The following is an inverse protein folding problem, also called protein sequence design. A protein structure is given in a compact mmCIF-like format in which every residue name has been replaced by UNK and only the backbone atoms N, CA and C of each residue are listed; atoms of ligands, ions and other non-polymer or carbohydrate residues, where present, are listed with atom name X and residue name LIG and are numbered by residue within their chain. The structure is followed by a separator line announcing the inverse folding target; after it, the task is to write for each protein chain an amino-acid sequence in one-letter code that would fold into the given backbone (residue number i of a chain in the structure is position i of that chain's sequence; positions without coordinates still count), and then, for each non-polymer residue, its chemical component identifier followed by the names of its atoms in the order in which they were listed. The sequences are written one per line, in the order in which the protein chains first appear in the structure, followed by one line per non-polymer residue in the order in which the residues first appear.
data_IF_868790739648
#
_entry.id   IF_868790739648
#
_cell.length_a   1.000
_cell.length_b   1.000
_cell.length_c   1.000
_cell.angle_alpha   90.00
_cell.angle_beta   90.00
_cell.angle_gamma   90.00
#
_symmetry.space_group_name_H-M   'P 1'
#
loop_
_entity.id
_entity.type
_entity.pdbx_description
1 polymer ?
#
# COMPACT_ATOMS: atom_id res chain seq x y z
N UNK A 1 -35.77 -24.58 -30.13
CA UNK A 1 -36.09 -22.88 -28.84
C UNK A 1 -35.22 -22.05 -29.89
N UNK A 2 -35.15 -21.44 -30.68
CA UNK A 2 -34.21 -20.41 -31.34
C UNK A 2 -33.30 -19.08 -30.20
N UNK A 3 -32.53 -19.23 -29.84
CA UNK A 3 -32.12 -18.47 -28.99
C UNK A 3 -31.39 -17.18 -29.84
N UNK A 4 -32.11 -15.83 -29.65
CA UNK A 4 -32.12 -14.62 -30.55
C UNK A 4 -30.81 -13.98 -29.86
N UNK A 5 -29.71 -13.40 -30.97
CA UNK A 5 -28.75 -12.99 -31.19
C UNK A 5 -28.48 -11.67 -30.36
N UNK A 6 -29.40 -11.20 -30.07
CA UNK A 6 -29.01 -9.93 -28.83
C UNK A 6 -28.98 -11.03 -27.25
N UNK A 7 -29.76 -11.73 -26.68
CA UNK A 7 -29.48 -12.52 -26.01
C UNK A 7 -28.79 -13.58 -25.71
N UNK A 8 -27.77 -13.32 -26.50
CA UNK A 8 -26.10 -14.11 -27.30
C UNK A 8 -25.50 -13.18 -26.64
N UNK A 9 -25.52 -12.57 -27.33
CA UNK A 9 -25.10 -11.04 -27.10
C UNK A 9 -24.79 -10.33 -25.42
N UNK A 10 -25.68 -10.43 -24.62
CA UNK A 10 -26.41 -10.24 -23.62
C UNK A 10 -25.85 -10.93 -22.54
N UNK A 11 -25.74 -12.02 -22.92
CA UNK A 11 -25.52 -13.39 -22.28
C UNK A 11 -23.93 -12.89 -21.92
N UNK A 12 -22.91 -12.81 -23.31
CA UNK A 12 -21.37 -13.07 -23.02
C UNK A 12 -21.19 -11.39 -22.08
N UNK A 13 -21.80 -10.41 -22.68
CA UNK A 13 -21.76 -9.21 -21.57
C UNK A 13 -21.80 -9.23 -20.37
N UNK A 14 -22.88 -10.04 -19.60
CA UNK A 14 -22.80 -10.27 -18.37
C UNK A 14 -21.82 -11.33 -17.72
N UNK A 15 -21.63 -12.05 -18.59
CA UNK A 15 -20.22 -13.11 -18.42
C UNK A 15 -18.74 -12.34 -17.99
N UNK A 16 -19.00 -11.14 -19.08
CA UNK A 16 -17.45 -10.62 -19.19
C UNK A 16 -17.52 -9.23 -17.45
N UNK A 17 -19.01 -9.41 -17.10
CA UNK A 17 -18.99 -8.42 -16.11
C UNK A 17 -18.66 -8.95 -14.74
N UNK A 18 -19.31 -10.06 -14.55
CA UNK A 18 -19.51 -11.35 -13.43
C UNK A 18 -18.04 -11.55 -13.42
N UNK A 19 -16.73 -11.76 -13.94
CA UNK A 19 -15.40 -11.77 -13.62
C UNK A 19 -14.72 -10.79 -13.04
N UNK A 20 -15.52 -9.53 -13.25
CA UNK A 20 -14.80 -8.41 -12.21
C UNK A 20 -15.07 -8.16 -11.26
N UNK A 21 -15.84 -8.64 -10.44
CA UNK A 21 -16.40 -8.08 -9.18
C UNK A 21 -15.58 -8.56 -8.11
N UNK A 22 -14.33 -7.88 -8.42
CA UNK A 22 -13.26 -8.04 -7.00
C UNK A 22 -13.87 -7.06 -5.84
N UNK A 23 -14.52 -7.35 -5.35
CA UNK A 23 -14.94 -6.27 -3.94
C UNK A 23 -13.91 -5.23 -3.70
N UNK A 24 -13.26 -4.20 -3.80
CA UNK A 24 -12.94 -3.18 -4.15
C UNK A 24 -12.91 -2.58 -2.75
N UNK A 25 -12.20 -2.69 -1.41
CA UNK A 25 -12.28 -2.34 -0.28
C UNK A 25 -11.68 -1.17 0.02
N UNK A 26 -11.99 0.04 0.46
CA UNK A 26 -11.38 1.52 0.86
C UNK A 26 -10.78 1.53 2.24
N UNK A 27 -9.76 1.94 2.29
CA UNK A 27 -8.29 1.88 3.26
C UNK A 27 -8.76 2.90 4.77
N UNK A 28 -9.82 4.06 4.06
CA UNK A 28 -10.46 5.25 4.91
C UNK A 28 -9.19 5.87 5.68
N UNK A 29 -8.28 6.14 4.97
CA UNK A 29 -6.91 6.84 5.55
C UNK A 29 -7.43 8.42 5.20
N UNK A 30 -8.66 8.81 4.93
CA UNK A 30 -8.75 10.54 3.83
C UNK A 30 -8.46 11.25 5.20
N UNK A 31 -8.88 11.27 6.33
CA UNK A 31 -8.50 12.13 7.40
C UNK A 31 -6.65 12.43 7.80
N UNK A 32 -5.93 11.25 7.37
CA UNK A 32 -4.64 11.05 7.62
C UNK A 32 -3.50 11.64 6.15
N UNK A 33 -4.76 11.87 5.29
CA UNK A 33 -4.22 12.23 3.81
C UNK A 33 -3.87 13.95 3.85
N UNK A 34 -3.08 14.34 3.37
CA UNK A 34 -3.06 16.12 2.40
C UNK A 34 -4.06 15.90 1.21
N UNK A 35 -4.06 17.44 0.77
CA UNK A 35 -4.53 17.24 -0.33
C UNK A 35 -4.00 16.97 -1.66
N UNK A 36 -3.13 16.67 -1.53
CA UNK A 36 -2.33 15.89 -2.79
C UNK A 36 -2.19 14.45 -2.56
N UNK A 37 -3.05 13.95 -1.62
CA UNK A 37 -3.33 12.42 -1.16
C UNK A 37 -1.95 11.97 -0.65
N UNK A 38 -1.47 12.47 0.08
CA UNK A 38 0.35 12.22 0.74
C UNK A 38 -0.09 11.86 2.13
N UNK A 39 0.37 11.02 2.76
CA UNK A 39 0.72 10.87 4.31
C UNK A 39 0.96 11.79 5.20
N UNK A 40 0.24 12.52 5.75
CA UNK A 40 0.75 13.41 6.74
C UNK A 40 1.83 13.10 7.91
N UNK A 41 3.04 13.57 7.61
CA UNK A 41 3.61 13.24 8.95
C UNK A 41 3.87 15.02 9.75
N UNK A 42 4.40 14.93 10.79
CA UNK A 42 3.95 13.59 11.93
C UNK A 42 2.65 13.33 12.25
N UNK A 43 3.00 12.29 13.01
CA UNK A 43 1.55 11.64 13.68
C UNK A 43 1.81 10.97 15.23
N UNK A 44 1.16 10.88 15.82
CA UNK A 44 0.88 9.55 17.18
C UNK A 44 -0.14 9.41 16.87
N UNK A 45 0.76 8.13 17.95
CA UNK A 45 -0.53 6.34 17.77
C UNK A 45 -2.25 7.25 17.96
N UNK A 46 -2.36 8.04 19.00
CA UNK A 46 -3.71 8.61 19.25
C UNK A 46 -4.57 8.52 18.10
N UNK A 47 -3.92 9.26 17.22
CA UNK A 47 -4.60 10.42 16.32
C UNK A 47 -4.31 9.18 15.07
N UNK A 48 -4.32 8.43 14.88
CA UNK A 48 -3.87 7.51 13.74
C UNK A 48 -5.50 6.22 14.66
N UNK A 49 -5.10 5.78 15.33
CA UNK A 49 -6.54 5.18 16.34
C UNK A 49 -7.49 5.63 15.99
N UNK A 50 -7.90 6.96 16.31
CA UNK A 50 -8.90 7.89 16.52
C UNK A 50 -9.54 8.11 14.72
N UNK A 51 -8.70 8.18 14.38
CA UNK A 51 -8.87 7.87 12.49
C UNK A 51 -9.02 6.99 11.71
N UNK A 52 -9.20 6.21 12.30
CA UNK A 52 -9.10 4.33 11.28
C UNK A 52 -9.98 3.66 12.74
N UNK A 53 -10.65 4.12 13.70
CA UNK A 53 -11.66 3.54 14.54
C UNK A 53 -10.61 2.74 14.85
N UNK A 54 -9.96 1.96 15.15
CA UNK A 54 -9.29 0.45 15.70
C UNK A 54 -8.18 1.10 16.52
N UNK A 55 -7.83 0.30 17.76
CA UNK A 55 -7.07 0.09 18.68
C UNK A 55 -5.77 0.41 18.35
N UNK A 56 -4.53 0.70 18.74
CA UNK A 56 -3.11 0.41 18.63
C UNK A 56 -2.88 -0.92 19.10
N UNK A 57 -1.86 -1.57 19.07
CA UNK A 57 -1.22 -2.82 19.03
C UNK A 57 0.37 -2.13 19.19
N UNK A 58 0.76 -2.13 20.26
CA UNK A 58 2.07 -2.12 21.04
C UNK A 58 2.87 -2.87 20.67
N UNK A 59 4.54 -3.31 19.94
CA UNK A 59 5.01 -4.41 20.62
C UNK A 59 6.53 -3.76 20.44
N UNK A 60 7.76 -4.14 20.44
CA UNK A 60 8.87 -4.56 20.93
C UNK A 60 9.27 -5.60 19.51
N UNK A 61 10.57 -5.57 19.10
CA UNK A 61 11.57 -6.47 18.27
C UNK A 61 12.73 -7.07 19.11
N UNK A 62 13.23 -7.54 18.49
CA UNK A 62 14.42 -7.91 19.41
C UNK A 62 15.48 -7.24 19.59
N UNK A 63 15.61 -6.01 18.80
CA UNK A 63 16.12 -4.84 19.57
C UNK A 63 16.08 -3.74 20.56
N UNK A 64 15.12 -4.15 20.78
CA UNK A 64 13.96 -3.41 21.79
C UNK A 64 13.38 -1.67 21.27
N UNK A 65 13.50 -2.18 19.87
CA UNK A 65 12.55 -1.04 19.33
C UNK A 65 11.16 -0.80 19.47
N UNK A 66 10.30 -0.10 19.59
CA UNK A 66 9.11 0.43 19.73
C UNK A 66 8.25 0.18 18.71
N UNK A 67 7.05 -0.49 18.22
CA UNK A 67 6.27 -0.18 17.21
C UNK A 67 4.86 0.03 17.63
N UNK A 68 4.67 0.09 16.57
CA UNK A 68 2.46 0.03 16.94
C UNK A 68 1.81 0.15 15.45
N UNK A 69 1.31 -1.21 15.22
CA UNK A 69 0.19 -1.17 14.41
C UNK A 69 -1.49 -0.95 14.72
N UNK A 70 -1.55 -0.96 13.56
CA UNK A 70 -3.45 -0.82 13.22
C UNK A 70 -3.95 -1.49 12.07
N UNK A 71 -4.69 -2.74 12.13
CA UNK A 71 -5.27 -3.91 11.34
C UNK A 71 -6.50 -2.80 10.86
N UNK A 72 -6.88 -2.24 9.93
CA UNK A 72 -7.78 -1.89 9.61
C UNK A 72 -9.07 -2.83 9.25
N UNK A 73 -10.61 -2.24 8.99
CA UNK A 73 -11.53 -2.85 8.46
C UNK A 73 -11.44 -3.54 7.34
N UNK A 74 -10.27 -2.61 6.00
CA UNK A 74 -10.48 -2.82 5.13
C UNK A 74 -9.05 -4.33 4.89
N UNK A 75 -8.91 -4.60 5.65
CA UNK A 75 -7.76 -5.76 5.97
C UNK A 75 -6.22 -5.21 5.58
N UNK A 76 -6.00 -3.52 5.45
CA UNK A 76 -5.19 -2.90 5.35
C UNK A 76 -4.39 -2.92 7.04
N UNK A 77 -2.83 -3.53 6.95
CA UNK A 77 -2.35 -3.09 7.62
C UNK A 77 -1.34 -2.15 7.86
N UNK A 78 -1.19 -1.14 9.09
CA UNK A 78 -0.49 0.40 8.81
C UNK A 78 0.66 -0.22 10.25
N UNK A 79 2.00 0.03 9.96
CA UNK A 79 2.91 0.09 11.35
C UNK A 79 4.03 1.01 10.52
N UNK A 80 4.50 0.93 12.03
CA UNK A 80 5.64 2.31 12.04
C UNK A 80 6.36 1.75 13.49
N UNK A 81 7.54 2.04 13.12
CA UNK A 81 8.60 2.39 14.56
C UNK A 81 8.18 3.70 15.84
N UNK A 82 8.35 4.11 16.75
CA UNK A 82 8.05 4.97 17.17
C UNK A 82 9.67 5.95 17.81
N UNK A 83 9.59 6.87 17.20
CA UNK A 83 10.34 8.06 17.49
C UNK A 83 10.23 8.35 19.16
N UNK A 84 11.25 9.08 19.39
CA UNK A 84 11.31 10.25 20.43
C UNK A 84 9.72 10.55 20.60
N UNK A 85 9.32 10.41 22.14
CA UNK A 85 7.45 10.86 22.70
C UNK A 85 6.50 10.05 21.73
N UNK A 86 6.77 8.85 20.91
CA UNK A 86 5.83 8.17 20.65
C UNK A 86 5.77 9.20 19.02
N UNK A 87 6.78 9.95 18.85
CA UNK A 87 5.96 10.70 17.51
C UNK A 87 6.73 9.56 16.43
N UNK A 88 5.70 9.65 15.35
CA UNK A 88 5.87 8.32 14.05
C UNK A 88 5.78 9.72 12.51
N UNK A 89 7.09 9.61 12.10
CA UNK A 89 7.84 9.93 11.21
C UNK A 89 8.21 9.37 9.80
N UNK A 90 7.33 7.92 9.93
CA UNK A 90 7.70 7.16 8.78
C UNK A 90 6.01 6.02 9.22
N UNK A 91 6.19 5.91 8.02
CA UNK A 91 4.57 4.68 7.84
C UNK A 91 4.83 3.71 6.98
N UNK A 92 3.90 2.38 7.01
CA UNK A 92 4.19 1.37 6.03
C UNK A 92 2.90 0.81 6.03
N UNK A 93 2.43 0.40 5.11
CA UNK A 93 1.20 -0.24 4.53
C UNK A 93 1.34 -1.92 3.92
N UNK A 94 0.22 -2.46 4.35
CA UNK A 94 0.73 -3.99 4.40
C UNK A 94 -1.06 -4.56 4.09
N UNK A 95 -0.82 -5.51 3.12
CA UNK A 95 -1.91 -6.34 3.49
C UNK A 95 -1.57 -7.69 4.32
N UNK A 96 -2.05 -7.77 5.52
CA UNK A 96 -2.00 -9.01 5.98
C UNK A 96 -2.35 -10.07 5.56
N UNK A 97 -1.34 -11.59 5.96
CA UNK A 97 -1.80 -12.90 5.09
C UNK A 97 -1.96 -13.47 3.77
N UNK A 98 -1.30 -12.27 3.04
CA UNK A 98 -0.64 -12.42 1.47
C UNK A 98 -2.53 -12.67 1.00
N UNK A 99 -3.68 -12.16 1.31
CA UNK A 99 -4.53 -12.10 0.69
C UNK A 99 -4.79 -10.82 -0.58
N UNK A 100 -5.64 -11.67 -1.83
CA UNK A 100 -5.73 -11.20 -2.94
C UNK A 100 -6.75 -9.72 -2.65
N UNK A 101 -6.57 -9.09 -1.57
CA UNK A 101 -7.42 -8.45 -1.43
C UNK A 101 -6.87 -6.74 -1.98
N UNK A 102 -7.73 -5.66 -2.87
CA UNK A 102 -7.62 -4.93 -3.41
C UNK A 102 -8.14 -3.63 -2.82
N UNK A 103 -7.35 -3.03 -2.07
CA UNK A 103 -7.55 -1.80 -1.38
C UNK A 103 -7.70 -0.44 -1.98
N UNK A 104 -7.95 0.30 -2.26
CA UNK A 104 -7.73 1.65 -2.37
C UNK A 104 -8.05 3.17 -1.17
N UNK A 105 -7.88 4.61 -1.78
CA UNK A 105 -7.74 5.16 -0.78
C UNK A 105 -6.39 5.33 -0.28
N UNK A 106 -5.37 4.58 -0.42
CA UNK A 106 -3.99 4.37 0.22
C UNK A 106 -3.70 6.07 -0.60
N UNK A 107 -1.67 6.24 0.22
CA UNK A 107 -1.12 7.44 0.03
C UNK A 107 -1.02 7.67 -1.78
N UNK A 108 -1.35 8.50 -2.16
CA UNK A 108 -1.22 9.06 -3.55
C UNK A 108 -2.20 8.39 -4.51
N UNK A 109 -3.19 8.12 -4.01
CA UNK A 109 -4.30 7.37 -4.84
C UNK A 109 -4.23 6.02 -5.36
N UNK A 110 -2.86 5.44 -4.87
CA UNK A 110 -2.92 4.16 -5.07
C UNK A 110 -3.23 3.17 -4.49
N UNK A 111 -3.42 2.03 -5.35
CA UNK A 111 -4.58 0.98 -4.87
C UNK A 111 -3.84 -0.55 -4.95
N UNK A 112 -3.47 -1.41 -3.35
CA UNK A 112 -3.09 -2.39 -3.12
C UNK A 112 -3.95 -3.65 -3.94
N UNK A 113 -3.07 -4.35 -4.24
CA UNK A 113 -3.29 -5.67 -5.51
C UNK A 113 -3.80 -5.08 -6.73
N UNK A 114 -3.77 -3.87 -7.45
CA UNK A 114 -3.98 -3.33 -8.79
C UNK A 114 -3.13 -2.35 -9.03
N UNK A 115 -2.84 -1.39 -8.27
CA UNK A 115 -1.73 -0.41 -9.10
C UNK A 115 -0.01 -1.17 -9.61
N UNK A 116 -0.16 -0.87 -10.56
CA UNK A 116 0.91 -1.76 -11.63
C UNK A 116 2.11 -0.92 -11.48
N UNK A 117 3.38 -1.76 -11.91
CA UNK A 117 4.34 -0.92 -11.64
C UNK A 117 4.33 0.09 -12.58
N UNK A 118 4.18 -0.36 -14.06
CA UNK A 118 4.11 0.72 -15.50
C UNK A 118 3.24 2.07 -15.18
N UNK A 119 2.60 1.36 -14.14
CA UNK A 119 1.72 2.58 -14.00
C UNK A 119 2.00 3.67 -13.08
N UNK A 120 2.75 3.79 -11.73
CA UNK A 120 3.40 3.65 -11.18
C UNK A 120 4.57 4.52 -11.70
N UNK A 121 5.50 4.14 -12.49
CA UNK A 121 6.49 4.66 -13.06
C UNK A 121 5.91 6.03 -13.56
N UNK A 122 4.76 6.02 -14.49
CA UNK A 122 4.40 7.57 -15.12
C UNK A 122 3.97 8.22 -14.49
N UNK A 123 3.40 8.15 -13.32
CA UNK A 123 2.78 8.89 -12.17
C UNK A 123 3.94 9.35 -11.43
N UNK A 124 5.10 8.90 -10.99
CA UNK A 124 5.82 9.39 -10.86
C UNK A 124 6.97 9.95 -11.19
N UNK A 125 7.13 9.84 -12.45
CA UNK A 125 8.42 9.98 -13.42
C UNK A 125 8.75 12.01 -13.30
N UNK A 126 7.82 12.78 -12.72
CA UNK A 126 8.25 14.11 -12.22
C UNK A 126 9.23 14.01 -10.69
N UNK A 127 9.15 12.71 -10.30
CA UNK A 127 9.91 12.60 -9.02
C UNK A 127 11.41 12.10 -8.92
N UNK A 128 12.02 11.57 -10.34
CA UNK A 128 12.82 11.48 -10.34
C UNK A 128 13.30 9.57 -9.93
N UNK A 129 11.85 8.74 -10.10
CA UNK A 129 11.77 7.74 -9.42
C UNK A 129 12.35 6.55 -10.26
N UNK A 130 13.22 5.78 -9.10
CA UNK A 130 14.04 4.67 -9.39
C UNK A 130 13.84 3.21 -9.34
N UNK A 131 13.59 2.57 -10.23
CA UNK A 131 13.20 1.09 -10.44
C UNK A 131 14.62 0.30 -10.17
N UNK A 132 14.60 -0.58 -9.37
CA UNK A 132 15.52 -2.05 -9.03
C UNK A 132 14.29 -3.09 -9.02
N UNK A 133 14.97 -4.13 -9.90
CA UNK A 133 14.47 -5.53 -9.38
C UNK A 133 15.08 -6.10 -8.14
N UNK A 134 13.96 -7.10 -7.19
CA UNK A 134 13.84 -7.56 -6.58
C UNK A 134 14.85 -8.90 -6.84
N UNK A 135 15.60 -9.36 -5.38
CA UNK A 135 16.31 -10.81 -5.52
C UNK A 135 15.36 -11.60 -5.15
N UNK A 136 15.92 -12.91 -5.16
CA UNK A 136 15.53 -14.00 -4.91
C UNK A 136 15.32 -14.35 -2.77
N UNK A 137 15.80 -13.45 -2.24
CA UNK A 137 15.93 -13.69 -0.96
C UNK A 137 14.98 -12.17 -0.33
N UNK A 138 14.76 -11.58 -1.22
CA UNK A 138 13.52 -10.40 -0.94
C UNK A 138 11.82 -10.89 -0.49
N UNK A 139 11.28 -10.01 0.20
CA UNK A 139 9.93 -10.20 0.39
C UNK A 139 9.06 -10.57 -0.83
N UNK A 140 9.11 -9.86 -1.82
CA UNK A 140 8.72 -9.88 -3.11
C UNK A 140 9.75 -10.72 -4.04
N UNK A 141 10.06 -11.73 -4.45
CA UNK A 141 10.84 -12.23 -4.92
C UNK A 141 11.06 -12.25 -6.62
N UNK A 142 11.30 -11.78 -7.09
CA UNK A 142 10.83 -11.63 -8.99
C UNK A 142 10.03 -10.45 -9.06
N UNK A 143 10.33 -9.64 -8.24
CA UNK A 143 9.09 -8.27 -8.16
C UNK A 143 10.22 -7.46 -8.26
N UNK A 144 10.07 -5.85 -8.03
CA UNK A 144 10.72 -5.04 -8.17
C UNK A 144 9.91 -3.79 -7.19
N UNK A 145 11.26 -2.88 -7.08
CA UNK A 145 10.56 -1.75 -5.88
C UNK A 145 10.90 -0.29 -6.87
N UNK A 146 9.76 0.62 -6.79
CA UNK A 146 10.14 2.08 -7.17
C UNK A 146 10.66 2.96 -5.81
N UNK A 147 11.49 3.34 -5.93
CA UNK A 147 11.71 4.42 -5.03
C UNK A 147 11.76 5.86 -5.28
N UNK A 148 11.33 6.98 -4.74
CA UNK A 148 10.92 8.52 -5.43
C UNK A 148 11.35 9.29 -3.69
N UNK A 149 11.01 10.32 -4.17
CA UNK A 149 11.58 11.25 -2.88
C UNK A 149 10.17 12.67 -3.16
N UNK A 150 9.78 12.38 -1.93
CA UNK A 150 8.67 13.68 -2.05
C UNK A 150 8.89 14.42 -0.56
N UNK A 151 8.99 15.49 -0.70
CA UNK A 151 9.73 16.54 0.00
C UNK A 151 10.97 15.97 0.89
N UNK A 152 11.03 15.68 2.01
CA UNK A 152 11.38 15.53 3.15
C UNK A 152 11.08 13.75 3.23
N UNK A 153 10.28 13.07 2.46
CA UNK A 153 10.27 11.63 2.44
C UNK A 153 10.94 10.69 1.71
N UNK A 154 11.39 9.44 1.49
CA UNK A 154 11.11 8.66 0.53
C UNK A 154 10.11 7.89 0.70
N UNK A 155 10.00 7.71 -0.75
CA UNK A 155 8.35 6.26 -0.53
C UNK A 155 9.00 5.20 -1.17
N UNK A 156 9.09 3.72 -1.12
CA UNK A 156 9.03 2.87 -1.26
C UNK A 156 8.06 1.86 -1.29
N UNK A 157 8.06 1.27 -3.59
CA UNK A 157 6.77 1.04 -3.33
C UNK A 157 7.35 -0.60 -3.96
N UNK A 158 6.63 -1.76 -3.53
CA UNK A 158 6.84 -2.63 -3.82
C UNK A 158 6.10 -3.50 -4.32
N UNK A 159 6.63 -4.55 -5.37
CA UNK A 159 5.40 -5.12 -6.56
C UNK A 159 6.18 -6.42 -6.19
N UNK A 160 4.78 -7.26 -6.58
CA UNK A 160 5.85 -8.35 -6.88
C UNK A 160 5.73 -9.46 -7.94
N UNK A 161 5.82 -10.40 -8.41
CA UNK A 161 6.53 -10.70 -9.86
C UNK A 161 5.69 -10.56 -10.84
N UNK A 162 3.86 -10.05 -10.84
CA UNK A 162 2.64 -9.69 -11.28
C UNK A 162 3.10 -8.28 -11.93
N UNK A 163 3.58 -7.64 -11.21
CA UNK A 163 4.37 -6.22 -11.71
C UNK A 163 2.99 -5.57 -10.20
N UNK A 164 2.12 -6.06 -9.45
CA UNK A 164 1.53 -5.27 -8.79
C UNK A 164 1.78 -5.13 -7.59
N UNK A 165 1.41 -3.60 -7.15
CA UNK A 165 1.68 -3.03 -5.62
C UNK A 165 1.38 -4.36 -4.24
N UNK A 166 2.28 -4.49 -3.55
CA UNK A 166 2.07 -5.19 -2.49
C UNK A 166 2.39 -4.42 -1.08
N UNK A 167 3.06 -3.36 -0.78
CA UNK A 167 3.86 -2.63 -0.12
C UNK A 167 4.07 -1.12 -0.25
N UNK A 168 3.64 -0.58 0.85
CA UNK A 168 3.90 0.86 0.31
C UNK A 168 4.82 1.79 1.94
N UNK A 169 6.11 1.82 1.99
CA UNK A 169 7.06 2.39 2.57
C UNK A 169 7.10 3.88 2.75
N UNK A 170 6.88 4.98 3.87
CA UNK A 170 7.26 6.37 3.37
C UNK A 170 8.20 6.63 4.56
N UNK A 171 9.14 6.73 4.25
CA UNK A 171 10.41 6.73 5.36
C UNK A 171 11.15 8.13 5.60
N UNK A 172 11.98 8.74 6.57
CA UNK A 172 12.77 9.82 6.27
C UNK A 172 14.00 9.47 5.83
N UNK A 173 14.53 7.98 5.72
CA UNK A 173 15.78 7.79 4.96
C UNK A 173 15.93 6.94 4.27
N UNK A 174 16.57 6.35 3.58
CA UNK A 174 16.66 4.91 2.57
C UNK A 174 16.87 4.21 3.53
N UNK A 175 16.33 3.53 3.49
CA UNK A 175 16.60 1.85 4.07
C UNK A 175 17.71 1.41 3.34
N UNK A 176 18.66 1.15 3.61
CA UNK A 176 19.77 0.34 2.50
C UNK A 176 19.65 -1.34 3.13
N UNK A 177 19.63 -2.12 1.82
CA UNK A 177 19.14 -3.68 1.78
C UNK A 177 20.22 -4.11 2.86
N UNK A 178 21.33 -3.23 2.88
CA UNK A 178 22.83 -3.62 3.34
C UNK A 178 22.72 -3.34 4.99
N UNK A 179 21.85 -3.08 5.61
CA UNK A 179 21.42 -2.72 6.94
C UNK A 179 20.61 -3.94 7.49
N UNK A 180 20.98 -4.83 7.43
CA UNK A 180 20.66 -5.96 8.40
C UNK A 180 22.01 -7.23 8.59
#
# INVERSE_FOLDING_TARGET
MKIKPFTLALAVLFQFLSVTAFSQKTADLNSLLDKNSGFVFPQTPDKISKALHVETVFYEDANEEKYAKWLTKSGLELYSSLGKNNVINEMFFDVSDNKDLVISGLPYGLVMNKTTLEKAKVQFKKNDAKIQKLGPDSEFPGGAKLIFKNGKHFTTLFFDDKNLLKSIRITTELVDPAAN
#
